data_IF_959981444715
#
_entry.id   IF_959981444715
#
_cell.length_a   1.000
_cell.length_b   1.000
_cell.length_c   1.000
_cell.angle_alpha   90.00
_cell.angle_beta   90.00
_cell.angle_gamma   90.00
#
_symmetry.space_group_name_H-M   'P 1'
#
loop_
_entity.id
_entity.type
_entity.pdbx_description
1 polymer ?
#
# COMPACT_ATOMS: atom_id res chain seq x y z
N UNK A 1 -12.26 8.07 7.09
CA UNK A 1 -11.12 7.76 6.57
C UNK A 1 -10.54 9.37 6.96
N UNK A 2 -9.33 9.57 7.14
CA UNK A 2 -8.87 10.75 7.54
C UNK A 2 -8.36 11.87 5.82
N UNK A 3 -8.00 12.89 5.81
CA UNK A 3 -7.92 13.14 5.22
C UNK A 3 -6.20 12.57 3.93
N UNK A 4 -6.30 11.36 3.82
CA UNK A 4 -5.32 10.69 3.44
C UNK A 4 -5.36 10.65 1.67
N UNK A 5 -6.63 10.63 1.70
CA UNK A 5 -6.73 10.35 0.15
C UNK A 5 -7.06 12.14 -0.18
N UNK A 6 -7.45 12.91 -0.05
CA UNK A 6 -7.41 14.24 -0.44
C UNK A 6 -5.93 14.69 -0.38
N UNK A 7 -4.83 14.41 0.46
CA UNK A 7 -3.54 14.99 0.47
C UNK A 7 -2.80 14.09 -0.64
N UNK A 8 -2.80 12.41 -0.80
CA UNK A 8 -2.86 11.99 -1.61
C UNK A 8 -2.77 12.21 -3.00
N UNK A 9 -3.89 12.86 -3.30
CA UNK A 9 -4.57 13.10 -5.18
C UNK A 9 -4.16 14.50 -5.03
N UNK A 10 -3.81 15.34 -3.87
CA UNK A 10 -3.51 16.97 -4.67
C UNK A 10 -2.15 16.93 -3.96
N UNK A 11 -1.25 16.45 -3.68
CA UNK A 11 -0.03 16.78 -3.61
C UNK A 11 0.99 16.34 -4.92
N UNK A 12 2.13 17.20 -5.33
CA UNK A 12 2.93 17.05 -6.00
C UNK A 12 3.68 15.77 -6.02
N UNK A 13 3.81 15.05 -4.53
CA UNK A 13 4.81 14.06 -4.76
C UNK A 13 4.17 13.42 -3.33
N UNK A 14 3.66 12.21 -3.20
CA UNK A 14 3.14 11.52 -2.16
C UNK A 14 3.76 10.10 -1.78
N UNK A 15 4.51 10.09 -0.50
CA UNK A 15 4.86 8.84 0.05
C UNK A 15 4.30 8.84 0.88
N UNK A 16 4.66 7.07 1.31
CA UNK A 16 3.94 6.05 1.92
C UNK A 16 5.29 5.49 2.85
N UNK A 17 5.54 6.24 4.08
CA UNK A 17 6.88 5.64 4.77
C UNK A 17 6.03 4.44 5.52
N UNK A 18 6.77 2.91 5.88
CA UNK A 18 6.17 2.04 6.44
C UNK A 18 7.18 1.42 6.95
N UNK A 19 7.47 0.85 7.64
CA UNK A 19 7.76 -0.65 8.29
C UNK A 19 7.97 -1.57 6.92
N UNK A 20 8.70 -2.35 6.59
CA UNK A 20 8.50 -3.93 5.93
C UNK A 20 7.89 -4.62 7.11
N UNK A 21 7.81 -4.43 8.00
CA UNK A 21 7.29 -5.73 9.36
C UNK A 21 6.80 -5.37 10.37
N UNK A 22 5.54 -5.09 10.99
CA UNK A 22 4.89 -4.86 11.94
C UNK A 22 4.73 -5.94 13.30
N UNK A 23 5.68 -6.45 13.93
CA UNK A 23 5.95 -7.22 14.92
C UNK A 23 6.40 -8.43 13.74
N UNK A 24 5.18 -9.39 13.55
CA UNK A 24 5.13 -10.43 12.52
C UNK A 24 4.49 -10.67 11.33
N UNK A 25 4.16 -9.28 11.41
CA UNK A 25 2.85 -8.95 10.08
C UNK A 25 3.74 -8.10 9.40
N UNK A 26 3.57 -9.01 7.43
CA UNK A 26 3.90 -7.94 6.34
C UNK A 26 3.14 -7.18 6.14
N UNK A 27 3.57 -5.67 5.79
CA UNK A 27 2.54 -4.26 5.79
C UNK A 27 2.55 -4.47 4.00
N UNK A 28 3.60 -4.63 3.40
CA UNK A 28 3.77 -5.32 2.10
C UNK A 28 2.81 -6.28 1.59
N UNK A 29 1.57 -6.42 1.21
CA UNK A 29 1.05 -7.53 0.75
C UNK A 29 0.68 -7.93 -0.93
N UNK A 30 0.62 -8.55 -1.41
CA UNK A 30 -0.10 -9.28 -2.62
C UNK A 30 -1.41 -8.22 -2.96
N UNK A 31 -2.68 -8.44 -1.89
CA UNK A 31 -3.69 -7.49 -1.86
C UNK A 31 -4.13 -7.20 -0.48
N UNK A 32 -4.38 -5.84 -0.59
CA UNK A 32 -4.71 -4.97 0.87
C UNK A 32 -6.01 -5.48 1.14
N UNK A 33 -6.39 -5.55 2.37
CA UNK A 33 -7.60 -5.93 2.97
C UNK A 33 -8.80 -5.30 1.87
N UNK A 34 -8.84 -3.47 2.18
CA UNK A 34 -9.08 -2.68 2.20
C UNK A 34 -8.27 -1.52 1.32
N UNK A 35 -8.59 -0.75 0.11
CA UNK A 35 -8.41 0.00 -0.61
C UNK A 35 -9.29 1.39 -0.02
N UNK A 36 -8.10 2.38 0.64
CA UNK A 36 -8.88 3.69 0.93
C UNK A 36 -7.70 4.25 0.22
N UNK A 37 -6.90 4.70 -0.52
CA UNK A 37 -6.36 5.38 -1.20
C UNK A 37 -5.82 4.45 -2.73
N UNK A 38 -6.34 5.08 -3.74
CA UNK A 38 -5.97 3.90 -5.37
C UNK A 38 -4.53 4.27 -5.51
N UNK A 39 -3.52 3.25 -5.53
CA UNK A 39 -2.03 3.34 -5.83
C UNK A 39 -1.81 4.31 -6.97
N UNK A 40 -2.60 4.76 -7.91
CA UNK A 40 -2.26 5.83 -8.64
C UNK A 40 -2.24 7.29 -8.39
N UNK A 41 -2.46 7.74 -6.73
CA UNK A 41 -2.00 8.98 -6.35
C UNK A 41 -0.76 8.63 -5.15
N UNK A 42 -0.11 7.64 -5.49
CA UNK A 42 1.31 7.15 -4.58
C UNK A 42 2.05 7.25 -5.27
N UNK A 43 3.31 8.05 -5.39
CA UNK A 43 4.61 8.07 -6.28
C UNK A 43 5.61 7.12 -5.74
N UNK A 44 5.65 7.10 -4.32
CA UNK A 44 6.99 6.04 -4.20
C UNK A 44 6.21 5.68 -2.11
N UNK A 45 7.07 4.14 -2.00
CA UNK A 45 6.65 3.50 -0.31
C UNK A 45 8.60 3.81 -0.43
N UNK A 46 8.79 3.87 1.14
CA UNK A 46 10.15 4.09 1.62
C UNK A 46 9.80 3.50 2.61
N UNK A 47 10.36 2.36 2.88
CA UNK A 47 11.17 1.43 4.18
C UNK A 47 12.30 1.38 4.60
N UNK A 48 12.82 1.11 5.83
CA UNK A 48 14.18 0.59 5.97
C UNK A 48 14.68 0.24 4.60
N UNK A 49 14.27 -1.05 4.10
CA UNK A 49 15.00 -1.94 3.12
C UNK A 49 15.23 -1.25 1.71
N UNK A 50 14.57 -0.05 1.46
CA UNK A 50 14.97 0.88 0.16
C UNK A 50 13.60 1.76 -0.44
N UNK A 51 13.35 2.49 -1.11
CA UNK A 51 12.60 2.82 -1.88
C UNK A 51 11.92 1.92 -3.25
N UNK A 52 10.45 2.17 -2.96
CA UNK A 52 9.99 1.41 -4.27
C UNK A 52 9.33 2.74 -4.71
N UNK A 53 9.49 3.06 -6.20
CA UNK A 53 8.87 4.19 -6.99
C UNK A 53 8.01 3.67 -7.46
N UNK A 54 6.79 3.92 -7.29
CA UNK A 54 5.78 3.90 -8.62
C UNK A 54 6.15 3.71 -9.78
N UNK A 55 5.87 2.60 -10.93
CA UNK A 55 6.38 2.72 -11.99
C UNK A 55 5.66 3.77 -12.89
N UNK A 56 4.86 4.26 -12.40
CA UNK A 56 4.02 5.74 -13.07
C UNK A 56 4.66 7.15 -13.03
N UNK A 57 5.97 7.24 -11.83
CA UNK A 57 6.16 7.73 -12.35
C UNK A 57 8.14 8.04 -12.31
N UNK A 58 8.71 7.23 -13.66
CA UNK A 58 9.82 6.99 -13.86
C UNK A 58 10.85 8.45 -13.68
N UNK A 59 10.21 9.50 -13.76
CA UNK A 59 11.19 10.91 -13.57
C UNK A 59 10.99 10.98 -12.39
N UNK A 60 10.57 10.33 -11.16
CA UNK A 60 11.18 10.18 -9.94
C UNK A 60 12.35 9.25 -9.85
N UNK A 61 11.96 8.18 -10.43
CA UNK A 61 13.23 6.74 -10.13
C UNK A 61 14.15 7.22 -10.84
N UNK A 62 14.21 7.85 -11.94
CA UNK A 62 15.70 8.34 -12.52
C UNK A 62 16.28 9.24 -11.47
N UNK A 63 15.19 10.05 -10.61
CA UNK A 63 15.99 11.22 -10.14
C UNK A 63 16.80 10.97 -9.08
N UNK A 64 16.00 9.79 -8.25
CA UNK A 64 15.98 9.40 -6.75
C UNK A 64 17.57 7.89 -7.28
N UNK A 65 17.76 7.33 -8.28
CA UNK A 65 18.72 6.82 -8.65
C UNK A 65 19.90 7.61 -8.64
N UNK A 66 20.04 8.54 -9.64
CA UNK A 66 21.21 9.77 -9.88
C UNK A 66 21.53 10.21 -8.72
N UNK A 67 20.49 10.13 -7.77
CA UNK A 67 20.90 11.03 -6.52
C UNK A 67 21.30 9.96 -5.53
N UNK A 68 21.55 8.94 -5.68
CA UNK A 68 22.60 7.54 -5.09
C UNK A 68 21.48 6.71 -4.05
N UNK A 69 20.10 6.94 -4.02
CA UNK A 69 19.32 6.40 -3.30
C UNK A 69 19.19 5.32 -3.35
N UNK A 70 18.61 4.36 -2.21
CA UNK A 70 18.18 3.15 -2.80
C UNK A 70 17.05 2.62 -2.92
N UNK A 71 16.91 2.98 -4.53
CA UNK A 71 15.34 2.38 -5.20
C UNK A 71 15.91 0.88 -5.22
N UNK A 72 14.44 0.25 -5.32
CA UNK A 72 14.30 -1.18 -5.62
C UNK A 72 12.96 -1.64 -6.07
N UNK A 73 12.62 -2.86 -6.10
CA UNK A 73 11.63 -3.15 -6.49
C UNK A 73 10.51 -3.46 -5.58
N UNK A 74 9.18 -2.47 -5.16
CA UNK A 74 8.67 -3.10 -4.42
C UNK A 74 7.99 -4.62 -3.92
N UNK A 75 7.71 -5.72 -5.46
CA UNK A 75 8.21 -7.17 -5.18
C UNK A 75 9.52 -7.26 -4.34
N UNK A 76 10.64 -7.21 -4.49
CA UNK A 76 11.86 -7.76 -4.12
C UNK A 76 11.68 -6.84 -2.45
N UNK A 77 11.40 -5.89 -1.78
CA UNK A 77 10.96 -5.69 -0.73
C UNK A 77 10.06 -6.24 -0.37
N UNK A 78 9.36 -7.04 -1.12
CA UNK A 78 7.72 -7.65 -0.64
C UNK A 78 8.40 -8.79 -0.01
N UNK A 79 9.24 -9.58 -1.29
CA UNK A 79 9.60 -11.12 -1.13
C UNK A 79 10.68 -11.38 0.26
N UNK A 80 11.74 -10.10 0.60
CA UNK A 80 12.83 -10.14 1.64
C UNK A 80 11.97 -10.14 2.84
N UNK A 81 10.58 -9.26 3.37
CA UNK A 81 9.70 -9.17 4.26
C UNK A 81 8.99 -10.50 4.80
N UNK A 82 8.50 -11.14 3.41
CA UNK A 82 7.70 -12.41 3.86
C UNK A 82 8.79 -13.75 3.89
N UNK A 83 9.93 -13.60 3.86
CA UNK A 83 10.90 -14.71 3.95
C UNK A 83 11.00 -14.63 5.60
N UNK A 84 10.87 -13.37 5.95
CA UNK A 84 11.18 -13.06 7.60
C UNK A 84 10.06 -13.73 8.56
N UNK A 85 8.84 -13.68 7.95
CA UNK A 85 7.57 -14.41 8.65
C UNK A 85 6.70 -15.39 7.49
N UNK A 86 5.97 -16.08 9.07
CA UNK A 86 5.05 -17.09 8.26
C UNK A 86 3.80 -16.19 7.52
N UNK A 87 3.42 -17.19 5.98
CA UNK A 87 1.93 -16.26 6.09
C UNK A 87 1.39 -15.84 7.01
N UNK A 88 0.78 -14.75 7.04
CA UNK A 88 -0.17 -14.33 8.21
C UNK A 88 -1.74 -14.63 7.74
N UNK A 89 -2.19 -15.15 8.70
CA UNK A 89 -4.18 -15.57 8.70
C UNK A 89 -4.76 -14.55 8.00
N UNK A 90 -5.34 -15.02 7.28
CA UNK A 90 -6.16 -13.91 6.32
C UNK A 90 -8.20 -13.94 6.89
N UNK A 91 -8.64 -12.89 6.91
CA UNK A 91 -10.08 -13.39 7.54
C UNK A 91 -10.52 -13.87 6.33
N UNK A 92 -11.77 -14.62 6.49
CA UNK A 92 -12.69 -14.97 5.49
C UNK A 92 -14.11 -14.08 6.08
N UNK A 93 -14.53 -13.15 4.83
CA UNK A 93 -15.50 -12.76 4.44
C UNK A 93 -16.86 -13.38 3.97
N UNK A 94 -17.68 -12.99 4.45
CA UNK A 94 -18.84 -13.31 4.28
C UNK A 94 -19.64 -12.55 3.55
N UNK A 95 -20.98 -12.50 2.75
CA UNK A 95 -21.37 -11.78 1.74
C UNK A 95 -21.97 -10.57 1.98
N UNK A 96 -22.66 -10.23 3.20
CA UNK A 96 -22.62 -8.58 3.81
C UNK A 96 -21.74 -7.88 3.73
N UNK A 97 -22.30 -6.59 3.03
CA UNK A 97 -21.39 -5.46 3.23
C UNK A 97 -21.25 -4.44 4.02
N UNK A 98 -20.86 -4.44 5.35
CA UNK A 98 -21.21 -3.63 6.01
C UNK A 98 -20.78 -2.46 6.10
N UNK A 99 -19.83 -1.46 4.87
CA UNK A 99 -19.29 -0.24 4.88
C UNK A 99 -18.96 -0.23 3.17
N UNK A 100 -18.88 1.08 2.87
CA UNK A 100 -18.52 1.51 1.56
C UNK A 100 -17.33 2.47 1.79
N UNK A 101 -16.32 2.17 0.99
CA UNK A 101 -15.54 3.47 0.75
C UNK A 101 -15.54 4.54 -0.24
N UNK A 102 -16.21 5.35 -0.51
CA UNK A 102 -16.20 6.59 -0.98
C UNK A 102 -14.80 7.34 -1.33
N UNK A 103 -14.93 7.78 -2.74
CA UNK A 103 -13.46 8.77 -2.80
C UNK A 103 -13.86 9.95 -2.76
N UNK A 104 -13.34 10.64 -2.90
CA UNK A 104 -13.40 12.60 -2.71
C UNK A 104 -14.41 12.93 -3.68
N UNK A 105 -14.50 11.88 -4.67
CA UNK A 105 -15.61 12.75 -5.77
C UNK A 105 -17.16 11.99 -5.56
N UNK A 106 -17.13 11.27 -5.03
CA UNK A 106 -18.43 10.30 -4.24
C UNK A 106 -18.27 9.12 -5.13
N UNK A 107 -17.37 8.72 -6.03
CA UNK A 107 -17.41 7.26 -6.48
C UNK A 107 -17.00 5.74 -5.42
N UNK A 108 -17.61 4.88 -5.03
CA UNK A 108 -17.33 4.02 -4.66
C UNK A 108 -16.03 3.06 -5.26
N UNK A 109 -15.24 2.90 -4.13
CA UNK A 109 -14.10 2.37 -4.75
C UNK A 109 -13.62 1.21 -4.32
N UNK A 110 -14.28 1.30 -2.68
CA UNK A 110 -14.07 -0.05 -2.44
C UNK A 110 -15.45 -0.59 -1.71
N UNK A 111 -15.31 -1.66 -0.97
CA UNK A 111 -16.66 -2.23 0.23
C UNK A 111 -15.29 -3.08 1.34
N UNK A 112 -16.55 -2.98 2.25
CA UNK A 112 -15.91 -3.67 3.58
C UNK A 112 -17.06 -4.74 3.73
N UNK A 113 -16.45 -6.23 3.72
CA UNK A 113 -17.47 -7.06 4.31
C UNK A 113 -16.90 -7.59 5.34
N UNK A 114 -18.47 -8.10 6.12
CA UNK A 114 -18.82 -8.59 7.82
C UNK A 114 -17.52 -9.94 7.72
N UNK A 115 -16.57 -10.03 8.40
CA UNK A 115 -15.67 -10.77 8.63
C UNK A 115 -16.55 -12.56 9.35
N UNK A 116 -16.23 -13.36 8.75
CA UNK A 116 -16.91 -14.65 9.81
C UNK A 116 -16.36 -15.45 10.19
N UNK A 117 -14.44 -15.47 9.60
CA UNK A 117 -13.56 -16.75 10.15
C UNK A 117 -12.20 -16.07 9.92
N UNK A 118 -11.39 -17.23 10.14
CA UNK A 118 -9.96 -16.85 10.05
C UNK A 118 -9.23 -18.03 8.93
N UNK A 119 -8.58 -17.66 8.30
CA UNK A 119 -7.50 -18.98 7.76
C UNK A 119 -6.33 -18.63 7.78
#
# INVERSE_FOLDING_TARGET
IGGHQDVAAGAKLTLITVPTLRGRLPVIVERVTTVTTPGEVIDAIVTERGIAVNPRREDLKERFVKAGLPVRELAEIKAEADRLTRPPGRPVFGDEVIAVIEWRDGTVIDTVRRVVGWK
#
